data_IF_835299577034
#
_entry.id   IF_835299577034
#
_cell.length_a   1.000
_cell.length_b   1.000
_cell.length_c   1.000
_cell.angle_alpha   90.00
_cell.angle_beta   90.00
_cell.angle_gamma   90.00
#
_symmetry.space_group_name_H-M   'P 1'
#
loop_
_entity.id
_entity.type
_entity.pdbx_description
1 polymer ?
#
# COMPACT_ATOMS: atom_id res chain seq x y z
N UNK A 1 -28.12 -22.62 -1.49
CA UNK A 1 -28.96 -21.15 -1.38
C UNK A 1 -27.36 -20.45 -0.76
N UNK A 2 -26.92 -21.35 0.84
CA UNK A 2 -25.68 -20.68 1.30
C UNK A 2 -24.54 -20.32 0.96
N UNK A 3 -23.55 -21.09 -0.37
CA UNK A 3 -22.77 -20.58 -1.16
C UNK A 3 -22.94 -19.58 -1.75
N UNK A 4 -24.11 -19.48 -2.46
CA UNK A 4 -24.41 -18.07 -3.36
C UNK A 4 -24.30 -17.04 -2.45
N UNK A 5 -25.33 -16.97 -1.28
CA UNK A 5 -25.23 -15.89 0.25
C UNK A 5 -23.66 -15.49 0.48
N UNK A 6 -22.62 -17.07 0.69
CA UNK A 6 -21.24 -16.56 1.49
C UNK A 6 -20.37 -15.77 0.17
N UNK A 7 -20.79 -16.37 -1.13
CA UNK A 7 -20.08 -16.11 -2.53
C UNK A 7 -20.62 -14.51 -2.32
N UNK A 8 -21.83 -14.48 -2.11
CA UNK A 8 -21.84 -12.74 -2.46
C UNK A 8 -21.65 -11.77 -0.84
N UNK A 9 -21.46 -12.27 -0.04
CA UNK A 9 -20.87 -11.58 1.06
C UNK A 9 -19.23 -11.75 1.27
N UNK A 10 -18.30 -12.80 0.40
CA UNK A 10 -17.42 -12.21 0.09
C UNK A 10 -17.11 -11.33 -0.65
N UNK A 11 -17.94 -11.25 -2.28
CA UNK A 11 -17.21 -10.64 -3.66
C UNK A 11 -17.63 -9.18 -2.56
N UNK A 12 -18.53 -8.77 -2.28
CA UNK A 12 -18.91 -7.46 -1.50
C UNK A 12 -17.99 -6.89 -0.83
N UNK A 13 -17.44 -7.75 0.13
CA UNK A 13 -16.06 -7.80 1.39
C UNK A 13 -14.80 -7.46 0.18
N UNK A 14 -14.29 -8.13 -0.78
CA UNK A 14 -13.19 -8.03 -1.63
C UNK A 14 -13.87 -6.95 -2.57
N UNK A 15 -14.77 -6.54 -2.98
CA UNK A 15 -14.59 -4.87 -3.75
C UNK A 15 -14.64 -4.06 -2.70
N UNK A 16 -15.08 -4.03 -1.68
CA UNK A 16 -14.83 -3.16 -0.42
C UNK A 16 -13.52 -2.76 0.05
N UNK A 17 -12.99 -3.95 0.21
CA UNK A 17 -11.11 -3.45 1.04
C UNK A 17 -10.70 -3.41 -0.53
N UNK A 18 -10.65 -3.63 -2.17
CA UNK A 18 -10.39 -2.93 -2.74
C UNK A 18 -10.34 -1.96 -3.35
N UNK A 19 -11.54 -1.29 -3.12
CA UNK A 19 -12.25 0.12 -3.30
C UNK A 19 -11.48 1.30 -2.25
N UNK A 20 -10.81 0.60 -1.29
CA UNK A 20 -10.44 1.25 0.47
C UNK A 20 -8.58 1.02 -0.10
N UNK A 21 -8.24 0.01 -0.26
CA UNK A 21 -6.90 -0.24 -0.31
C UNK A 21 -5.76 0.60 -0.90
N UNK A 22 -6.44 0.16 -2.44
CA UNK A 22 -5.90 0.70 -3.48
C UNK A 22 -5.69 2.03 -3.56
N UNK A 23 -6.35 2.88 -3.91
CA UNK A 23 -6.62 4.61 -3.49
C UNK A 23 -5.39 5.30 -2.15
N UNK A 24 -5.34 4.03 -1.07
CA UNK A 24 -4.69 4.64 -0.14
C UNK A 24 -3.27 4.08 -0.28
N UNK A 25 -3.52 3.25 -0.76
CA UNK A 25 -1.83 2.57 -1.25
C UNK A 25 -1.10 3.42 -1.99
N UNK A 26 -1.67 3.86 -3.20
CA UNK A 26 -1.35 4.85 -4.12
C UNK A 26 -1.27 6.19 -3.49
N UNK A 27 -1.86 6.53 -2.52
CA UNK A 27 -2.16 8.17 -1.96
C UNK A 27 -0.24 7.85 -1.30
N UNK A 28 -0.46 6.73 -0.41
CA UNK A 28 0.83 7.03 0.63
C UNK A 28 2.13 6.88 -0.16
N UNK A 29 1.86 6.06 -1.13
CA UNK A 29 3.48 5.85 -2.00
C UNK A 29 3.77 7.43 -2.65
N UNK A 30 2.69 7.84 -3.00
CA UNK A 30 2.67 9.52 -3.51
C UNK A 30 3.63 10.48 -2.39
N UNK A 31 3.11 10.44 -1.62
CA UNK A 31 3.16 11.18 -0.45
C UNK A 31 4.53 11.04 -0.17
N UNK A 32 5.27 9.46 0.21
CA UNK A 32 5.88 8.93 0.86
C UNK A 32 7.43 9.78 -0.28
N UNK A 33 7.22 9.64 -1.36
CA UNK A 33 7.84 10.16 -2.35
C UNK A 33 7.99 11.68 -2.48
N UNK A 34 7.02 12.39 -2.48
CA UNK A 34 7.00 14.02 -2.41
C UNK A 34 7.79 14.63 -1.59
N UNK A 35 7.48 13.62 -0.04
CA UNK A 35 8.50 13.99 1.21
C UNK A 35 9.81 14.02 0.57
N UNK A 36 10.11 12.90 0.31
CA UNK A 36 11.33 12.41 0.09
C UNK A 36 12.28 13.43 -0.67
N UNK A 37 11.35 13.70 -2.09
CA UNK A 37 12.04 14.80 -2.90
C UNK A 37 12.37 16.08 -2.29
N UNK A 38 11.43 16.37 -1.82
CA UNK A 38 11.07 17.76 -1.05
C UNK A 38 11.97 18.11 -0.10
N UNK A 39 12.31 17.28 0.86
CA UNK A 39 13.54 16.99 1.55
C UNK A 39 14.98 17.07 1.33
N UNK A 40 15.02 16.51 0.05
CA UNK A 40 16.54 15.96 -0.69
C UNK A 40 16.31 17.57 -1.26
N UNK A 41 15.31 18.23 -1.78
CA UNK A 41 15.15 19.42 -2.57
C UNK A 41 16.03 20.72 -1.47
N UNK A 42 15.12 20.86 -0.66
CA UNK A 42 15.74 21.65 1.12
C UNK A 42 17.12 21.37 1.15
N UNK A 43 17.35 20.09 1.60
CA UNK A 43 18.85 20.49 1.58
C UNK A 43 19.77 20.44 0.77
N UNK A 44 19.37 20.32 -0.59
CA UNK A 44 20.54 20.67 -1.84
C UNK A 44 20.42 22.12 -2.11
N UNK A 45 19.38 22.91 -1.80
CA UNK A 45 19.53 24.21 -2.01
C UNK A 45 20.29 24.96 -0.48
N UNK A 46 20.07 24.41 0.82
CA UNK A 46 21.19 24.89 1.73
C UNK A 46 22.31 24.98 1.76
N UNK A 47 22.89 23.11 1.04
CA UNK A 47 24.14 23.10 0.90
C UNK A 47 24.61 23.86 -0.31
N UNK A 48 23.88 24.17 -1.88
CA UNK A 48 24.38 24.71 -2.48
C UNK A 48 24.60 26.73 -1.84
N UNK A 49 23.87 26.82 -1.28
CA UNK A 49 24.21 28.73 -0.44
C UNK A 49 25.70 28.70 0.14
N UNK A 50 25.99 27.11 0.16
CA UNK A 50 27.54 27.65 0.75
C UNK A 50 28.33 27.40 -0.21
N UNK A 51 28.14 27.37 -1.37
CA UNK A 51 29.10 27.66 -2.75
C UNK A 51 28.84 28.66 -3.51
N UNK A 52 27.74 29.73 -3.39
CA UNK A 52 27.86 30.93 -4.31
C UNK A 52 28.73 31.97 -4.24
N UNK A 53 29.32 32.50 -3.13
CA UNK A 53 30.05 33.40 -2.40
C UNK A 53 31.62 32.42 -3.56
N UNK A 54 31.69 31.61 -3.47
CA UNK A 54 32.92 31.43 -3.70
C UNK A 54 33.37 30.73 -5.28
N UNK A 55 31.95 30.27 -5.94
CA UNK A 55 31.88 30.02 -7.27
C UNK A 55 31.70 31.65 -7.90
N UNK A 56 31.27 32.84 -7.32
CA UNK A 56 30.97 33.49 -7.86
C UNK A 56 32.45 34.60 -7.76
N UNK A 57 33.30 34.22 -6.45
CA UNK A 57 34.62 35.28 -6.74
C UNK A 57 35.85 34.34 -7.29
N UNK A 58 35.43 32.89 -8.19
CA UNK A 58 36.07 32.12 -8.86
C UNK A 58 37.18 31.33 -7.51
N UNK A 59 36.92 31.30 -6.15
CA UNK A 59 37.79 31.12 -5.40
C UNK A 59 38.25 29.78 -5.07
N UNK A 60 39.20 29.08 -4.03
CA UNK A 60 39.17 28.13 -3.85
C UNK A 60 38.03 26.89 -3.21
N UNK A 61 37.23 26.38 -3.17
CA UNK A 61 36.28 25.61 -2.71
C UNK A 61 36.69 24.49 -1.36
N UNK A 62 35.83 24.63 -0.68
CA UNK A 62 35.93 24.48 0.36
C UNK A 62 35.02 22.52 0.27
N UNK A 63 35.51 21.63 0.04
CA UNK A 63 34.76 20.00 0.02
C UNK A 63 33.84 20.20 1.13
N UNK A 64 34.63 20.29 2.74
CA UNK A 64 34.18 19.45 3.92
C UNK A 64 32.83 19.82 4.08
N UNK A 65 32.05 20.60 3.34
CA UNK A 65 30.10 20.93 3.92
C UNK A 65 29.88 19.50 2.98
N UNK A 66 30.35 18.95 1.65
CA UNK A 66 29.78 17.72 0.91
C UNK A 66 29.83 16.96 1.38
N UNK A 67 31.44 16.95 1.75
CA UNK A 67 31.75 15.63 2.55
C UNK A 67 31.34 14.91 3.62
N UNK A 68 30.87 15.89 4.46
CA UNK A 68 30.37 16.01 6.05
C UNK A 68 29.22 15.42 5.87
N UNK A 69 28.50 15.98 4.81
CA UNK A 69 26.68 15.56 4.49
C UNK A 69 26.76 14.23 3.86
N UNK A 70 27.64 13.86 2.71
CA UNK A 70 27.79 12.81 1.97
C UNK A 70 28.13 11.48 2.89
N UNK A 71 29.42 11.51 4.02
CA UNK A 71 29.12 10.78 5.23
C UNK A 71 28.33 10.27 5.73
N UNK A 72 27.14 10.97 6.34
CA UNK A 72 26.36 11.22 7.41
C UNK A 72 24.95 10.16 6.30
N UNK A 73 25.06 10.61 5.27
CA UNK A 73 23.70 10.01 4.35
C UNK A 73 23.98 9.10 3.39
N UNK A 74 24.74 9.20 2.83
CA UNK A 74 25.60 7.95 1.72
C UNK A 74 24.94 8.54 0.52
N UNK A 75 24.82 9.61 0.43
CA UNK A 75 24.36 10.96 -0.61
C UNK A 75 25.46 11.21 -1.67
N UNK A 76 25.65 11.51 -2.97
CA UNK A 76 26.72 12.02 -3.16
C UNK A 76 26.14 13.52 -4.28
N UNK A 77 27.05 14.01 -3.71
CA UNK A 77 26.81 15.44 -3.95
C UNK A 77 27.98 15.91 -5.41
N UNK A 78 27.46 16.67 -6.34
CA UNK A 78 28.69 17.27 -7.10
C UNK A 78 28.24 18.67 -7.36
N UNK A 79 29.24 19.64 -7.19
CA UNK A 79 29.17 20.42 -7.39
C UNK A 79 30.21 21.11 -8.94
N UNK A 80 29.28 21.51 -9.69
CA UNK A 80 29.71 22.19 -11.15
C UNK A 80 29.67 23.52 -11.28
N UNK A 81 30.83 23.56 -12.25
CA UNK A 81 30.70 25.06 -13.15
C UNK A 81 29.69 25.19 -14.00
N UNK A 82 29.52 26.22 -14.84
CA UNK A 82 29.00 26.94 -15.93
C UNK A 82 28.84 25.99 -16.98
N UNK A 83 29.85 25.02 -17.18
CA UNK A 83 30.18 24.24 -18.27
C UNK A 83 29.69 22.66 -17.93
N UNK A 84 29.54 22.79 -16.29
CA UNK A 84 29.22 21.33 -16.26
C UNK A 84 30.36 20.21 -15.91
N UNK A 85 31.43 20.89 -15.77
CA UNK A 85 32.59 20.18 -15.18
C UNK A 85 32.34 19.99 -14.07
N UNK A 86 32.35 18.80 -13.09
CA UNK A 86 32.42 18.68 -11.68
C UNK A 86 33.91 19.42 -10.87
N UNK A 87 33.98 20.01 -10.14
CA UNK A 87 34.78 20.79 -9.29
C UNK A 87 34.66 19.96 -7.77
N UNK A 88 33.94 19.50 -7.49
CA UNK A 88 33.41 18.70 -6.39
C UNK A 88 32.77 17.36 -6.84
N UNK A 89 33.33 16.19 -6.16
CA UNK A 89 32.80 14.92 -6.19
C UNK A 89 32.84 14.52 -5.43
N UNK A 90 31.62 13.27 -4.36
CA UNK A 90 32.45 13.05 -3.36
C UNK A 90 32.17 11.47 -3.74
N UNK A 91 32.03 11.05 -4.85
CA UNK A 91 32.21 9.62 -5.17
C UNK A 91 33.33 9.54 -5.72
N UNK A 92 34.13 10.58 -6.76
CA UNK A 92 35.02 10.39 -7.61
C UNK A 92 36.13 11.91 -7.73
N UNK A 93 37.32 11.66 -8.63
CA UNK A 93 38.39 12.55 -8.57
C UNK A 93 37.45 13.97 -9.54
N UNK A 94 37.25 15.12 -9.37
CA UNK A 94 36.86 16.16 -9.97
C UNK A 94 36.97 16.26 -11.24
N UNK A 95 36.66 16.96 -12.66
CA UNK A 95 37.11 17.01 -13.64
C UNK A 95 35.89 16.54 -14.55
N UNK A 96 34.99 15.78 -14.14
CA UNK A 96 33.69 14.96 -14.59
C UNK A 96 33.14 15.85 -15.43
N UNK A 97 32.92 15.46 -16.96
CA UNK A 97 31.66 16.39 -17.41
C UNK A 97 30.40 15.69 -17.34
N UNK A 98 29.24 16.68 -16.79
CA UNK A 98 27.78 16.75 -16.97
C UNK A 98 27.15 17.25 -17.62
N UNK A 99 28.15 17.79 -18.46
CA UNK A 99 26.80 18.95 -19.47
C UNK A 99 25.63 18.19 -20.38
N UNK A 100 25.89 16.71 -20.53
CA UNK A 100 24.91 15.74 -21.03
C UNK A 100 23.86 15.64 -20.24
N UNK A 101 23.66 15.72 -19.09
CA UNK A 101 23.04 15.45 -18.44
C UNK A 101 21.25 16.49 -18.06
N UNK A 102 20.46 15.83 -18.35
CA UNK A 102 19.23 17.00 -18.66
C UNK A 102 18.97 17.80 -17.38
N UNK A 103 18.99 17.17 -16.21
CA UNK A 103 19.17 17.80 -14.81
C UNK A 103 20.21 19.03 -14.65
N UNK A 104 21.01 18.35 -15.43
CA UNK A 104 21.92 19.86 -14.97
C UNK A 104 21.91 20.91 -16.12
N UNK A 105 21.14 20.15 -17.55
CA UNK A 105 21.14 21.44 -18.35
C UNK A 105 20.18 22.54 -18.13
N UNK A 106 19.25 21.87 -17.37
CA UNK A 106 18.23 22.42 -16.69
C UNK A 106 18.05 23.53 -15.54
N UNK A 107 18.97 22.93 -14.59
CA UNK A 107 19.88 23.74 -13.62
C UNK A 107 20.25 24.78 -14.29
N UNK A 108 21.34 25.18 -15.37
CA UNK A 108 22.11 25.73 -15.68
C UNK A 108 21.33 27.01 -16.33
N UNK A 109 19.92 26.51 -16.28
CA UNK A 109 18.59 28.23 -17.04
C UNK A 109 18.68 28.51 -15.98
N UNK A 110 18.88 28.27 -14.36
CA UNK A 110 18.47 28.74 -13.64
C UNK A 110 16.92 28.13 -12.92
N UNK A 111 16.78 26.44 -13.85
CA UNK A 111 15.41 26.10 -13.05
C UNK A 111 16.00 24.71 -12.27
N UNK A 112 15.47 24.58 -10.99
CA UNK A 112 15.48 23.50 -10.83
C UNK A 112 14.92 22.22 -11.25
N UNK A 113 15.82 21.08 -11.31
CA UNK A 113 15.04 19.68 -11.46
C UNK A 113 15.41 18.53 -10.63
N UNK A 114 14.61 17.73 -10.60
CA UNK A 114 14.64 16.71 -9.81
C UNK A 114 13.64 15.58 -10.19
N UNK A 115 14.02 14.40 -9.81
CA UNK A 115 13.73 13.26 -10.49
C UNK A 115 13.88 11.80 -9.62
N UNK A 116 13.33 10.86 -10.47
CA UNK A 116 13.86 9.31 -10.03
C UNK A 116 14.07 8.71 -11.30
N UNK A 117 15.65 8.31 -11.12
CA UNK A 117 16.13 7.26 -12.62
C UNK A 117 16.65 6.27 -11.82
N UNK A 118 16.36 4.91 -12.50
CA UNK A 118 17.32 3.66 -12.60
C UNK A 118 18.26 4.12 -12.51
N UNK A 119 19.69 3.79 -12.26
CA UNK A 119 20.86 3.21 -12.87
C UNK A 119 21.15 2.15 -13.09
N UNK A 120 21.87 1.49 -14.29
CA UNK A 120 21.86 0.74 -15.11
C UNK A 120 23.28 0.40 -14.02
N UNK A 121 24.26 0.70 -13.54
CA UNK A 121 25.30 0.84 -13.11
C UNK A 121 25.23 0.03 -11.74
N UNK A 122 24.21 0.72 -10.64
CA UNK A 122 24.06 -0.21 -9.50
C UNK A 122 22.83 -0.58 -9.45
N UNK A 123 22.37 -1.31 -10.43
CA UNK A 123 20.95 -1.15 -10.58
C UNK A 123 19.77 -1.00 -9.28
N UNK A 124 20.02 -0.01 -8.99
CA UNK A 124 19.30 0.79 -8.16
C UNK A 124 18.53 1.91 -8.56
N UNK A 125 17.20 2.46 -7.83
CA UNK A 125 16.65 4.06 -8.50
C UNK A 125 17.26 4.85 -7.49
N UNK A 126 17.70 5.97 -8.36
CA UNK A 126 18.57 7.01 -7.82
C UNK A 126 17.36 8.62 -7.27
N UNK A 127 17.34 9.29 -6.79
CA UNK A 127 16.57 10.47 -6.60
C UNK A 127 17.90 11.47 -6.68
N UNK A 128 17.24 12.31 -7.92
CA UNK A 128 18.79 13.33 -8.18
C UNK A 128 17.79 14.19 -7.93
N UNK A 129 18.64 15.32 -7.56
CA UNK A 129 18.14 17.24 -7.38
C UNK A 129 19.35 17.45 -7.79
N UNK A 130 19.04 18.39 -8.88
CA UNK A 130 20.01 19.22 -9.39
C UNK A 130 19.77 20.79 -8.83
N UNK A 131 20.26 21.83 -8.75
CA UNK A 131 20.12 22.80 -7.76
C UNK A 131 20.88 24.19 -8.83
N UNK A 132 20.48 25.17 -9.01
CA UNK A 132 20.75 26.66 -9.32
C UNK A 132 21.85 26.82 -8.76
N UNK A 133 23.31 27.31 -8.75
CA UNK A 133 24.09 27.99 -7.32
C UNK A 133 24.11 29.12 -8.56
N UNK A 134 23.14 30.31 -7.68
CA UNK A 134 23.12 31.51 -8.33
C UNK A 134 23.01 32.44 -7.02
N UNK A 135 23.88 33.61 -7.69
CA UNK A 135 24.05 34.93 -7.10
C UNK A 135 23.58 36.33 -8.05
N UNK A 136 23.01 37.75 -7.54
CA UNK A 136 22.83 38.47 -8.30
C UNK A 136 21.97 38.56 -9.85
N UNK A 137 21.37 37.25 -9.42
CA UNK A 137 20.37 36.77 -11.08
C UNK A 137 21.30 36.19 -12.13
N UNK A 138 22.57 35.82 -11.88
CA UNK A 138 23.35 35.00 -12.64
C UNK A 138 23.62 33.58 -12.00
N UNK A 139 23.44 32.60 -12.98
CA UNK A 139 23.83 30.99 -12.21
C UNK A 139 25.47 31.06 -12.71
N UNK A 140 26.12 30.78 -11.56
CA UNK A 140 27.73 30.46 -11.32
C UNK A 140 28.10 28.79 -11.38
N UNK A 141 26.78 28.00 -11.84
CA UNK A 141 27.31 26.33 -11.40
C UNK A 141 26.10 25.57 -10.96
N UNK A 142 26.24 24.46 -10.70
CA UNK A 142 25.14 23.48 -10.62
C UNK A 142 25.83 22.77 -9.51
N UNK A 143 24.41 22.73 -8.33
CA UNK A 143 24.72 21.43 -6.63
C UNK A 143 23.83 20.32 -7.75
N UNK A 144 23.98 19.26 -7.78
CA UNK A 144 23.72 18.02 -7.94
C UNK A 144 23.86 16.96 -6.08
N UNK A 145 22.38 16.78 -5.88
CA UNK A 145 22.43 15.64 -5.07
C UNK A 145 21.78 14.59 -5.39
N UNK A 146 22.12 13.45 -5.38
CA UNK A 146 21.68 11.84 -5.51
C UNK A 146 21.71 10.79 -4.23
N UNK A 147 21.01 10.76 -4.11
CA UNK A 147 20.49 9.49 -3.24
C UNK A 147 19.85 8.65 -3.06
N UNK A 148 20.28 7.24 -2.69
CA UNK A 148 19.53 6.11 -2.86
C UNK A 148 17.90 5.97 -2.78
N UNK A 149 17.14 5.60 -3.48
CA UNK A 149 15.42 5.80 -3.16
C UNK A 149 15.36 4.18 -2.62
N UNK A 150 16.12 3.46 -2.43
CA UNK A 150 15.87 2.14 -1.95
C UNK A 150 14.96 2.44 -0.78
N UNK A 151 15.04 2.96 0.06
CA UNK A 151 14.74 2.99 1.84
C UNK A 151 13.37 3.43 1.72
N UNK A 152 12.92 4.65 0.66
CA UNK A 152 11.48 4.72 0.17
C UNK A 152 10.68 4.02 -0.35
N UNK A 153 11.56 3.08 -1.65
CA UNK A 153 10.57 1.58 -1.86
C UNK A 153 10.51 0.72 -0.84
N UNK A 154 11.21 0.40 -0.19
CA UNK A 154 11.11 -0.32 0.73
C UNK A 154 10.16 0.22 2.02
N UNK A 155 9.96 1.00 2.29
CA UNK A 155 8.98 1.78 2.75
C UNK A 155 7.16 1.58 2.81
N UNK A 156 7.25 1.66 0.98
CA UNK A 156 6.22 1.42 0.42
C UNK A 156 5.71 0.32 0.07
N UNK A 157 6.75 -1.02 0.32
CA UNK A 157 6.64 -2.21 -0.15
C UNK A 157 6.13 -2.83 1.20
N UNK A 158 6.65 -2.64 2.62
CA UNK A 158 6.39 -3.21 3.32
C UNK A 158 4.79 -2.87 3.91
N UNK A 159 4.61 -1.24 3.40
CA UNK A 159 2.82 -0.53 3.76
C UNK A 159 2.06 -1.76 3.00
N UNK A 160 2.42 -1.90 1.27
CA UNK A 160 1.38 -2.33 0.99
C UNK A 160 1.70 -4.27 1.75
N UNK A 161 2.78 -4.87 1.56
CA UNK A 161 2.43 -5.59 2.73
C UNK A 161 1.39 -5.76 3.97
N UNK A 162 1.25 -5.18 4.65
CA UNK A 162 0.62 -4.91 5.76
C UNK A 162 -0.88 -4.28 5.07
N UNK A 163 -1.10 -4.12 3.99
CA UNK A 163 -2.41 -3.86 3.50
C UNK A 163 -2.90 -5.16 3.25
N UNK A 164 -2.34 -6.51 2.36
CA UNK A 164 -2.07 -7.34 2.11
C UNK A 164 -2.82 -7.95 3.49
N UNK A 165 -2.13 -8.19 4.46
CA UNK A 165 -1.43 -8.88 5.41
C UNK A 165 -3.62 -8.49 6.12
N UNK A 166 -4.13 -7.48 6.43
CA UNK A 166 -5.16 -6.98 6.73
C UNK A 166 -6.09 -7.29 6.10
N UNK A 167 -6.19 -7.36 4.31
CA UNK A 167 -7.27 -8.32 3.91
C UNK A 167 -7.05 -9.81 3.87
N UNK A 168 -6.27 -10.53 4.41
CA UNK A 168 -6.42 -12.02 4.28
C UNK A 168 -6.93 -12.37 5.96
N UNK A 169 -6.52 -10.99 6.87
CA UNK A 169 -7.57 -11.48 8.18
C UNK A 169 -8.53 -11.26 8.21
N UNK A 170 -8.95 -10.03 7.45
CA UNK A 170 -10.81 -9.83 7.14
C UNK A 170 -11.27 -10.78 6.27
N UNK A 171 -11.27 -11.18 5.14
CA UNK A 171 -11.55 -12.22 4.51
C UNK A 171 -11.43 -13.31 5.08
N UNK A 172 -10.82 -14.09 5.70
CA UNK A 172 -10.88 -15.43 6.84
C UNK A 172 -11.29 -14.82 7.87
N UNK A 173 -11.69 -13.57 8.62
CA UNK A 173 -12.34 -13.66 9.73
C UNK A 173 -14.31 -13.80 9.25
N UNK A 174 -14.31 -13.12 8.05
CA UNK A 174 -15.83 -13.18 6.79
C UNK A 174 -15.94 -14.89 6.98
N UNK A 175 -14.99 -15.36 6.40
CA UNK A 175 -15.12 -16.73 5.97
C UNK A 175 -15.55 -17.56 7.20
N UNK A 176 -14.96 -17.32 8.05
CA UNK A 176 -15.09 -17.94 9.47
C UNK A 176 -16.58 -17.96 10.34
N UNK A 177 -16.94 -16.59 10.00
CA UNK A 177 -18.33 -16.60 10.38
C UNK A 177 -19.67 -16.63 9.48
N UNK A 178 -19.26 -16.91 7.94
CA UNK A 178 -19.84 -16.98 7.21
C UNK A 178 -20.04 -18.67 7.23
N UNK A 179 -19.19 -19.31 7.90
CA UNK A 179 -19.07 -20.80 7.75
C UNK A 179 -19.56 -21.22 8.60
N UNK A 180 -20.04 -20.59 10.11
CA UNK A 180 -20.09 -20.46 11.46
C UNK A 180 -21.92 -20.21 10.93
N UNK A 181 -22.42 -19.28 10.48
CA UNK A 181 -24.01 -19.12 10.34
C UNK A 181 -24.15 -20.10 9.33
N UNK A 182 -23.53 -20.63 8.40
CA UNK A 182 -23.86 -22.05 7.39
C UNK A 182 -23.91 -22.81 7.88
N UNK A 183 -23.46 -23.20 9.24
CA UNK A 183 -23.89 -24.46 10.47
C UNK A 183 -24.41 -24.08 11.40
N UNK A 184 -24.42 -23.44 11.99
CA UNK A 184 -25.82 -22.95 13.19
C UNK A 184 -26.79 -22.71 12.54
N UNK A 185 -27.36 -22.24 11.16
CA UNK A 185 -29.00 -21.55 10.74
C UNK A 185 -29.27 -22.19 10.33
N UNK A 186 -28.42 -22.10 8.84
CA UNK A 186 -28.92 -22.54 7.21
C UNK A 186 -29.18 -24.40 7.57
N UNK A 187 -28.55 -24.90 8.02
CA UNK A 187 -28.17 -27.13 7.94
C UNK A 187 -29.21 -26.88 8.49
N UNK A 188 -29.69 -26.31 10.18
CA UNK A 188 -30.77 -26.98 11.14
C UNK A 188 -31.86 -26.39 9.96
N UNK A 189 -31.99 -25.53 9.53
CA UNK A 189 -33.68 -25.04 8.60
C UNK A 189 -33.94 -25.86 7.84
N UNK A 190 -32.54 -26.04 6.61
CA UNK A 190 -33.26 -26.96 5.57
C UNK A 190 -33.40 -28.28 5.98
N UNK A 191 -32.63 -28.79 7.33
CA UNK A 191 -33.46 -30.16 8.02
C UNK A 191 -34.77 -30.23 8.39
N UNK A 192 -35.21 -29.31 8.73
CA UNK A 192 -36.83 -28.63 9.25
C UNK A 192 -37.80 -28.58 7.81
N UNK A 193 -37.20 -28.26 6.78
CA UNK A 193 -37.51 -27.73 5.83
C UNK A 193 -38.12 -29.31 5.28
N UNK A 194 -37.10 -30.58 5.11
CA UNK A 194 -37.02 -31.46 4.79
C UNK A 194 -38.64 -32.65 5.79
N UNK A 195 -38.03 -32.28 6.87
CA UNK A 195 -39.35 -33.00 7.80
C UNK A 195 -40.34 -32.46 7.54
N UNK A 196 -40.90 -31.00 7.41
CA UNK A 196 -42.38 -30.59 6.77
C UNK A 196 -42.16 -30.72 5.25
N UNK A 197 -41.41 -31.23 4.71
CA UNK A 197 -41.72 -32.28 3.04
C UNK A 197 -42.24 -33.66 3.46
N UNK A 198 -41.64 -34.85 4.09
CA UNK A 198 -41.95 -35.49 4.44
C UNK A 198 -43.53 -35.89 5.26
N UNK A 199 -43.67 -34.92 6.14
CA UNK A 199 -45.31 -34.21 6.97
C UNK A 199 -46.01 -34.42 5.99
N UNK A 200 -45.72 -33.75 4.66
CA UNK A 200 -46.93 -33.80 3.39
C UNK A 200 -47.32 -34.78 3.04
N UNK A 201 -46.14 -35.42 2.61
CA UNK A 201 -46.25 -36.85 1.83
C UNK A 201 -46.30 -38.02 2.56
N UNK A 202 -47.17 -38.16 4.02
CA UNK A 202 -47.44 -38.66 5.55
C UNK A 202 -46.80 -39.25 5.85
N UNK A 203 -45.87 -38.97 6.09
CA UNK A 203 -44.50 -39.53 7.05
C UNK A 203 -44.15 -38.46 8.22
N UNK A 204 -45.02 -38.72 9.19
CA UNK A 204 -45.23 -37.97 10.60
C UNK A 204 -44.28 -38.09 11.58
N UNK A 205 -42.89 -38.26 11.09
CA UNK A 205 -42.13 -39.22 12.48
C UNK A 205 -41.41 -37.66 12.11
N UNK A 206 -41.40 -37.66 14.34
CA UNK A 206 -41.28 -36.22 14.64
C UNK A 206 -39.65 -35.77 14.01
N UNK A 207 -39.57 -34.31 13.80
CA UNK A 207 -38.32 -34.12 13.59
C UNK A 207 -36.96 -33.82 14.38
N UNK A 208 -35.83 -34.76 14.43
CA UNK A 208 -35.07 -34.73 14.83
C UNK A 208 -34.43 -33.34 15.01
N UNK A 209 -34.23 -32.44 16.45
CA UNK A 209 -33.37 -31.03 15.97
C UNK A 209 -31.64 -31.36 16.51
N UNK A 210 -31.10 -30.71 15.06
CA UNK A 210 -29.57 -30.57 15.50
C UNK A 210 -29.39 -30.46 17.14
N UNK A 211 -28.42 -31.07 18.05
CA UNK A 211 -28.74 -30.59 19.04
C UNK A 211 -27.42 -28.84 19.21
N UNK A 212 -27.18 -28.22 18.37
CA UNK A 212 -26.10 -27.62 18.19
C UNK A 212 -27.21 -26.16 17.35
N UNK A 213 -28.34 -26.05 17.49
CA UNK A 213 -29.35 -25.22 16.74
C UNK A 213 -29.31 -23.89 17.50
N UNK A 214 -29.40 -22.89 17.63
CA UNK A 214 -29.93 -21.67 17.87
C UNK A 214 -31.79 -21.82 18.69
N UNK A 215 -31.97 -21.68 20.43
CA UNK A 215 -32.95 -21.86 20.57
C UNK A 215 -34.54 -21.63 19.63
N UNK A 216 -34.50 -21.12 18.94
CA UNK A 216 -35.39 -20.14 18.14
C UNK A 216 -35.59 -21.68 17.09
N UNK A 217 -35.43 -21.92 16.59
CA UNK A 217 -34.79 -23.31 15.72
C UNK A 217 -35.12 -24.69 16.72
N UNK A 218 -34.73 -24.58 17.55
CA UNK A 218 -35.32 -25.42 19.10
C UNK A 218 -36.62 -25.48 18.83
N UNK A 219 -36.92 -24.41 19.53
CA UNK A 219 -38.41 -24.19 19.57
C UNK A 219 -39.73 -24.17 18.40
N UNK A 220 -38.92 -23.78 17.12
CA UNK A 220 -39.56 -24.41 15.93
C UNK A 220 -39.41 -25.77 15.49
N UNK A 221 -38.44 -26.53 15.86
CA UNK A 221 -38.35 -27.62 15.68
C UNK A 221 -39.51 -28.67 16.35
N UNK A 222 -39.78 -27.57 17.80
CA UNK A 222 -40.71 -28.54 18.68
C UNK A 222 -42.44 -28.91 18.43
N UNK A 223 -42.08 -26.96 18.14
CA UNK A 223 -43.37 -27.00 17.43
C UNK A 223 -44.36 -27.55 16.19
N UNK A 224 -43.72 -28.09 15.65
CA UNK A 224 -43.09 -28.98 14.37
C UNK A 224 -43.69 -30.30 15.11
N UNK A 225 -42.75 -31.07 15.89
CA UNK A 225 -43.30 -31.91 16.60
C UNK A 225 -44.31 -32.47 17.05
N UNK A 226 -45.36 -31.04 18.15
CA UNK A 226 -46.28 -31.24 18.47
C UNK A 226 -47.63 -31.37 17.01
N UNK A 227 -47.11 -30.67 16.46
CA UNK A 227 -48.31 -30.80 14.91
C UNK A 227 -48.43 -32.06 14.69
N UNK A 228 -47.26 -32.63 14.36
CA UNK A 228 -47.24 -33.73 13.35
C UNK A 228 -47.59 -34.53 14.69
N UNK A 229 -47.03 -35.00 16.27
CA UNK A 229 -47.65 -35.74 16.59
C UNK A 229 -49.60 -35.47 16.98
N UNK A 230 -50.31 -34.54 17.10
CA UNK A 230 -51.69 -34.08 16.68
C UNK A 230 -52.27 -34.18 15.24
N UNK A 231 -51.85 -34.50 14.88
CA UNK A 231 -52.05 -34.73 13.36
C UNK A 231 -52.47 -36.18 13.08
N UNK A 232 -50.96 -37.04 13.54
CA UNK A 232 -51.02 -38.41 13.79
C UNK A 232 -52.32 -39.53 14.92
N UNK A 233 -52.51 -38.15 15.68
CA UNK A 233 -53.97 -38.87 16.92
C UNK A 233 -55.18 -38.72 16.06
N UNK A 234 -54.92 -37.85 14.98
CA UNK A 234 -56.06 -37.45 14.29
C UNK A 234 -57.13 -38.56 13.38
N UNK A 235 -55.79 -38.77 12.75
CA UNK A 235 -55.54 -39.86 11.27
C UNK A 235 -55.71 -41.21 12.06
N UNK A 236 -55.51 -41.35 13.45
CA UNK A 236 -55.61 -42.97 13.95
C UNK A 236 -57.20 -43.23 14.32
N UNK A 237 -57.41 -41.81 14.94
CA UNK A 237 -58.87 -41.90 15.54
C UNK A 237 -60.28 -41.88 14.39
N UNK A 238 -60.06 -41.50 12.93
CA UNK A 238 -60.52 -41.87 11.76
C UNK A 238 -60.49 -42.95 10.89
N UNK A 239 -59.51 -44.10 11.81
CA UNK A 239 -59.42 -45.67 11.04
C UNK A 239 -60.40 -46.45 12.51
#
# INVERSE_FOLDING_TARGET
>A
MTRRLLVGYLTVTVVVLLALEIPLAIFYGQREQERFTADAERDAVVLASFYEDVLEAGAEIDTAPAERYANRTGARLVVMDTSGMSLVDTDAAPGRDFSTRPEVAQALTGVRASGIRRSDTLNADLLYVAVPIASGGSVHGVFRLTVDAHEVIERVQRFWLSLVAVAVVVLTAVGVVGWAVARSVTRPLRQLQASARRFADGDLSAPTPPGDAPPEILALADTMGVMASRLDELLSAQR
#
